data_IF_332894184378
#
_entry.id   IF_332894184378
#
_cell.length_a   1.000
_cell.length_b   1.000
_cell.length_c   1.000
_cell.angle_alpha   90.00
_cell.angle_beta   90.00
_cell.angle_gamma   90.00
#
_symmetry.space_group_name_H-M   'P 1'
#
loop_
_entity.id
_entity.type
_entity.pdbx_description
1 polymer ?
#
# COMPACT_ATOMS: atom_id res chain seq x y z
N UNK A 1 -28.76 71.63 -10.15
CA UNK A 1 -28.11 71.20 -9.19
C UNK A 1 -29.19 69.78 -8.85
N UNK A 2 -28.53 68.31 -9.57
CA UNK A 2 -28.37 67.25 -8.97
C UNK A 2 -28.24 66.13 -9.99
N UNK A 3 -27.14 65.06 -8.74
CA UNK A 3 -25.89 64.69 -9.15
C UNK A 3 -26.28 63.29 -9.85
N UNK A 4 -25.39 62.65 -11.00
CA UNK A 4 -25.26 61.50 -11.42
C UNK A 4 -25.00 60.48 -9.85
N UNK A 5 -24.98 59.03 -10.21
CA UNK A 5 -25.00 57.84 -10.11
C UNK A 5 -25.01 56.85 -10.64
N UNK A 6 -24.23 56.27 -11.48
CA UNK A 6 -24.01 54.72 -12.44
C UNK A 6 -23.17 54.40 -11.58
N UNK A 7 -24.29 52.97 -11.12
CA UNK A 7 -23.60 51.89 -10.30
C UNK A 7 -22.83 50.96 -11.09
N UNK A 8 -21.91 50.87 -10.90
CA UNK A 8 -20.71 49.88 -11.49
C UNK A 8 -20.62 49.08 -10.91
N UNK A 9 -20.95 47.53 -11.53
CA UNK A 9 -20.80 46.09 -10.83
C UNK A 9 -19.22 45.73 -11.32
N UNK A 10 -18.71 45.13 -10.49
CA UNK A 10 -17.34 44.36 -10.53
C UNK A 10 -17.70 43.01 -10.76
N UNK A 11 -16.98 42.26 -11.36
CA UNK A 11 -16.68 41.28 -11.53
C UNK A 11 -15.93 40.42 -11.20
N UNK A 12 -15.75 40.06 -9.90
CA UNK A 12 -14.60 39.55 -9.45
C UNK A 12 -14.63 37.73 -9.92
N UNK A 13 -13.62 37.48 -10.84
CA UNK A 13 -13.34 36.23 -11.19
C UNK A 13 -12.73 35.43 -10.45
N UNK A 14 -12.94 34.56 -9.51
CA UNK A 14 -12.44 33.90 -8.78
C UNK A 14 -11.31 32.97 -9.80
N UNK A 15 -10.10 32.59 -9.15
CA UNK A 15 -9.14 32.04 -9.90
C UNK A 15 -9.17 31.03 -8.77
N UNK A 16 -9.85 29.94 -9.07
CA UNK A 16 -10.02 28.58 -8.17
C UNK A 16 -8.39 27.77 -8.96
N UNK A 17 -7.22 28.01 -8.69
CA UNK A 17 -6.37 27.07 -8.55
C UNK A 17 -6.88 25.64 -8.65
N UNK A 18 -6.89 24.64 -9.58
CA UNK A 18 -6.83 23.34 -9.56
C UNK A 18 -5.49 23.22 -9.15
N UNK A 19 -5.31 22.54 -7.51
CA UNK A 19 -4.17 22.39 -6.92
C UNK A 19 -4.11 20.88 -7.19
N UNK A 20 -3.09 20.14 -7.97
CA UNK A 20 -3.16 18.45 -8.62
C UNK A 20 -3.65 18.03 -7.02
N UNK A 21 -4.55 17.00 -6.52
CA UNK A 21 -4.56 16.16 -5.74
C UNK A 21 -3.30 15.45 -5.55
N UNK A 22 -2.84 15.97 -4.46
CA UNK A 22 -1.27 14.82 -3.85
C UNK A 22 -1.65 13.53 -3.97
N UNK A 23 -1.00 12.61 -4.86
CA UNK A 23 -1.71 11.15 -4.80
C UNK A 23 -1.05 10.09 -3.31
N UNK A 24 -2.33 9.22 -2.72
CA UNK A 24 -2.54 9.15 -1.92
C UNK A 24 -1.72 7.99 -1.37
N UNK A 25 -1.07 7.43 -0.55
CA UNK A 25 -0.59 6.03 -0.41
C UNK A 25 -1.43 4.84 -0.95
N UNK A 26 -0.94 3.58 -1.71
CA UNK A 26 -1.56 2.54 -1.53
C UNK A 26 -2.14 1.62 -0.43
N UNK A 27 -3.60 2.19 0.10
CA UNK A 27 -4.05 1.44 1.28
C UNK A 27 -4.81 0.37 0.73
N UNK A 28 -5.28 -0.60 1.01
CA UNK A 28 -5.97 -2.01 1.30
C UNK A 28 -5.50 -3.52 1.66
N UNK A 29 -5.55 -4.28 0.93
CA UNK A 29 -5.35 -5.89 1.40
C UNK A 29 -5.10 -6.40 0.20
N UNK A 30 -3.76 -6.77 -0.20
CA UNK A 30 -2.67 -7.41 -1.32
C UNK A 30 -2.55 -8.59 -0.52
N UNK A 31 -2.47 -9.42 -1.89
CA UNK A 31 -2.10 -11.32 -2.01
C UNK A 31 -0.90 -11.05 -2.52
N UNK A 32 -0.02 -11.52 -1.28
CA UNK A 32 1.28 -11.83 -1.40
C UNK A 32 1.34 -12.46 -2.75
N UNK A 33 2.57 -12.83 -3.58
CA UNK A 33 3.18 -13.59 -4.97
C UNK A 33 4.41 -14.56 -4.34
N UNK A 34 3.96 -15.38 -4.70
CA UNK A 34 4.90 -16.06 -3.92
C UNK A 34 6.11 -16.93 -4.39
N UNK A 35 6.48 -16.24 -6.15
CA UNK A 35 7.64 -16.40 -6.34
C UNK A 35 8.83 -15.07 -6.48
N UNK A 36 9.77 -14.96 -5.39
CA UNK A 36 10.51 -13.75 -4.27
C UNK A 36 11.43 -13.72 -5.71
N UNK A 37 11.85 -14.50 -6.34
CA UNK A 37 13.40 -14.58 -7.32
C UNK A 37 12.92 -14.15 -8.90
N UNK A 38 11.42 -13.54 -8.88
CA UNK A 38 11.14 -12.84 -10.10
C UNK A 38 10.27 -11.98 -10.15
N UNK A 39 10.43 -10.93 -10.85
CA UNK A 39 9.63 -9.73 -10.94
C UNK A 39 8.25 -10.26 -11.63
N UNK A 40 7.07 -10.04 -10.49
CA UNK A 40 5.96 -10.30 -11.79
C UNK A 40 5.46 -9.48 -13.08
N UNK A 41 4.35 -9.71 -13.36
CA UNK A 41 3.74 -9.09 -14.38
C UNK A 41 2.43 -8.89 -13.43
N UNK A 42 1.88 -7.93 -14.40
CA UNK A 42 0.26 -8.05 -14.30
C UNK A 42 -0.64 -8.90 -14.53
N UNK A 43 -0.11 -9.73 -15.53
CA UNK A 43 -0.67 -11.17 -16.06
C UNK A 43 -0.48 -12.36 -14.93
N UNK A 44 0.73 -12.35 -14.62
CA UNK A 44 1.33 -13.46 -13.39
C UNK A 44 0.57 -12.92 -12.31
N UNK A 45 -0.03 -11.62 -11.79
CA UNK A 45 -0.41 -11.31 -10.52
C UNK A 45 -1.91 -11.71 -10.82
N UNK A 46 -2.48 -11.32 -12.05
CA UNK A 46 -4.40 -11.67 -12.55
C UNK A 46 -4.24 -13.51 -12.45
N UNK A 47 -3.24 -13.80 -12.96
CA UNK A 47 -3.38 -15.46 -12.99
C UNK A 47 -3.43 -16.07 -11.78
N UNK A 48 -2.34 -15.50 -10.49
CA UNK A 48 -2.42 -15.85 -9.04
C UNK A 48 -3.68 -15.63 -8.40
N UNK A 49 -4.41 -14.51 -8.48
CA UNK A 49 -5.75 -14.34 -8.20
C UNK A 49 -6.99 -15.24 -8.75
N UNK A 50 -7.10 -15.26 -10.12
CA UNK A 50 -7.70 -15.83 -10.20
C UNK A 50 -7.61 -17.84 -9.73
N UNK A 51 -6.70 -17.82 -9.56
CA UNK A 51 -6.44 -19.78 -9.06
C UNK A 51 -6.90 -19.79 -7.31
N UNK A 52 -6.10 -18.53 -6.97
CA UNK A 52 -6.23 -18.78 -5.10
C UNK A 52 -7.41 -18.49 -4.84
N UNK A 53 -8.25 -17.06 -5.24
CA UNK A 53 -9.45 -16.40 -5.52
C UNK A 53 -9.48 -15.37 -3.98
N UNK A 54 -8.39 -14.82 -3.88
CA UNK A 54 -8.16 -13.84 -2.77
C UNK A 54 -9.50 -12.95 -2.13
N UNK A 55 -9.67 -13.00 -1.00
CA UNK A 55 -11.44 -12.33 -0.46
C UNK A 55 -10.93 -11.39 0.80
N UNK A 56 -10.90 -10.32 1.24
CA UNK A 56 -10.65 -9.79 2.45
C UNK A 56 -11.29 -10.54 4.13
N UNK A 57 -12.82 -11.72 3.61
CA UNK A 57 -12.91 -12.47 4.57
C UNK A 57 -11.74 -13.65 5.20
N UNK A 58 -10.89 -14.09 3.56
CA UNK A 58 -10.05 -15.05 3.95
C UNK A 58 -8.81 -14.49 4.19
N UNK A 59 -9.02 -13.27 4.33
CA UNK A 59 -7.63 -12.11 4.98
C UNK A 59 -7.45 -12.20 6.17
N UNK A 60 -9.09 -11.59 6.59
CA UNK A 60 -9.05 -11.31 7.94
C UNK A 60 -9.09 -12.68 9.07
N UNK A 61 -9.50 -13.60 8.34
CA UNK A 61 -9.40 -14.93 8.89
C UNK A 61 -7.94 -15.17 9.27
N UNK A 62 -7.37 -15.52 8.18
CA UNK A 62 -6.03 -15.62 8.42
C UNK A 62 -5.18 -14.86 9.25
N UNK A 63 -5.49 -13.30 9.63
CA UNK A 63 -5.14 -12.36 10.35
C UNK A 63 -5.37 -12.52 11.62
N UNK A 64 -6.23 -13.03 11.97
CA UNK A 64 -7.30 -13.50 13.28
C UNK A 64 -6.28 -14.94 13.69
N UNK A 65 -5.70 -15.39 12.98
CA UNK A 65 -5.34 -17.51 13.48
C UNK A 65 -6.60 -18.36 13.13
N UNK A 66 -7.94 -17.90 12.68
CA UNK A 66 -8.89 -18.50 11.43
C UNK A 66 -8.24 -19.24 10.48
N UNK A 67 -7.03 -20.32 10.25
CA UNK A 67 -6.87 -20.76 9.12
C UNK A 67 -7.94 -20.91 8.26
N UNK A 68 -8.25 -20.94 7.64
CA UNK A 68 -9.16 -22.14 6.43
C UNK A 68 -8.79 -23.21 5.98
N UNK A 69 -9.35 -24.59 6.85
CA UNK A 69 -8.82 -25.84 6.14
C UNK A 69 -8.72 -26.18 4.51
N UNK A 70 -7.56 -26.48 4.65
CA UNK A 70 -7.27 -27.04 3.21
C UNK A 70 -7.38 -25.98 2.25
N UNK A 71 -6.79 -24.53 2.17
CA UNK A 71 -6.29 -23.69 1.36
C UNK A 71 -4.84 -24.00 0.42
N UNK A 72 -4.54 -23.53 -0.31
CA UNK A 72 -2.93 -23.41 -0.77
C UNK A 72 -2.82 -22.27 0.38
N UNK A 73 -1.60 -22.35 0.85
CA UNK A 73 -0.92 -21.36 1.44
C UNK A 73 -0.97 -20.13 0.57
N UNK A 74 -1.81 -18.86 1.40
CA UNK A 74 -1.90 -17.51 0.86
C UNK A 74 -1.42 -16.56 2.00
N UNK A 75 -0.64 -15.86 1.23
CA UNK A 75 -0.48 -14.60 2.46
C UNK A 75 -0.98 -13.58 2.12
N UNK A 76 -1.10 -12.45 3.40
CA UNK A 76 -1.81 -10.84 2.40
C UNK A 76 -0.83 -9.70 3.45
N UNK A 77 -1.03 -8.84 2.92
CA UNK A 77 -0.46 -7.57 3.40
C UNK A 77 -1.75 -6.49 3.63
N UNK A 78 -1.72 -6.13 4.85
CA UNK A 78 -2.78 -5.08 5.07
C UNK A 78 -2.04 -3.95 4.84
N UNK A 79 -2.78 -2.63 4.72
CA UNK A 79 -2.36 -1.68 4.59
C UNK A 79 -2.93 -0.56 4.87
N UNK A 80 -3.15 0.17 5.79
CA UNK A 80 -3.73 1.40 6.21
C UNK A 80 -2.83 2.44 6.35
N UNK A 81 -3.38 3.47 7.02
CA UNK A 81 -2.82 4.90 6.70
C UNK A 81 -1.63 4.93 8.00
N UNK A 82 -1.75 3.94 9.04
CA UNK A 82 -0.79 3.97 10.07
C UNK A 82 -0.41 2.64 10.25
N UNK A 83 -0.35 2.17 9.81
CA UNK A 83 0.04 0.26 9.92
C UNK A 83 0.53 0.01 8.45
N UNK A 84 1.45 -1.30 8.75
CA UNK A 84 1.59 -2.48 7.63
C UNK A 84 1.89 -3.53 8.22
N UNK A 85 0.83 -4.69 7.90
CA UNK A 85 0.28 -6.02 8.81
C UNK A 85 0.52 -6.96 7.53
N UNK A 86 1.44 -8.02 8.29
CA UNK A 86 1.62 -9.23 6.93
C UNK A 86 1.11 -10.47 7.83
N UNK A 87 0.39 -11.13 7.26
CA UNK A 87 -0.35 -12.29 7.96
C UNK A 87 0.82 -13.82 7.50
N UNK A 88 2.49 -13.44 7.50
CA UNK A 88 2.74 -14.48 7.24
C UNK A 88 3.85 -13.57 8.61
N UNK A 89 4.96 -14.58 8.99
CA UNK A 89 6.29 -14.07 9.94
C UNK A 89 7.37 -14.40 8.79
N UNK A 90 8.33 -12.88 8.67
CA UNK A 90 9.84 -13.23 8.28
C UNK A 90 10.87 -13.30 8.74
N UNK A 91 11.85 -13.62 8.52
CA UNK A 91 13.44 -13.51 9.25
C UNK A 91 13.44 -12.10 9.92
N UNK A 92 13.31 -12.14 11.36
CA UNK A 92 13.40 -10.85 12.66
C UNK A 92 12.10 -10.16 12.77
N UNK A 93 11.29 -10.86 12.06
CA UNK A 93 9.66 -10.12 12.16
C UNK A 93 9.52 -8.27 11.84
N UNK A 94 9.94 -7.77 11.24
CA UNK A 94 10.42 -6.73 10.47
C UNK A 94 9.47 -5.90 9.62
N UNK A 95 8.44 -7.08 9.63
CA UNK A 95 7.75 -6.50 7.63
C UNK A 95 6.45 -6.38 8.32
N UNK A 96 5.96 -5.87 10.10
CA UNK A 96 4.84 -5.54 10.66
C UNK A 96 5.06 -4.13 11.52
N UNK A 97 4.22 -3.74 11.99
CA UNK A 97 3.96 -2.62 12.49
C UNK A 97 3.24 -1.13 12.13
N UNK A 98 3.97 -0.01 13.20
CA UNK A 98 3.49 1.54 12.82
C UNK A 98 4.11 2.14 11.25
N UNK A 99 3.32 2.55 10.15
CA UNK A 99 3.93 3.28 9.20
C UNK A 99 3.36 4.84 9.46
N UNK A 100 4.58 5.23 8.74
CA UNK A 100 4.71 6.84 8.22
C UNK A 100 4.58 7.07 6.80
N UNK A 101 3.60 7.40 6.15
CA UNK A 101 3.98 7.85 4.71
C UNK A 101 4.63 8.83 4.79
N UNK A 102 5.66 8.87 3.37
CA UNK A 102 5.84 10.52 3.51
C UNK A 102 5.47 10.82 2.28
N UNK A 103 5.91 11.58 0.99
CA UNK A 103 5.28 12.21 -0.32
C UNK A 103 5.14 10.77 -1.01
N UNK A 104 4.21 10.56 -1.57
CA UNK A 104 4.20 9.93 -2.93
C UNK A 104 4.34 11.01 -4.35
N UNK A 105 4.96 10.08 -5.49
CA UNK A 105 5.52 10.92 -6.66
C UNK A 105 5.29 9.94 -7.73
N UNK A 106 4.33 9.75 -8.47
CA UNK A 106 4.17 8.76 -9.63
C UNK A 106 3.75 7.53 -8.58
N UNK A 107 3.96 6.74 -9.02
CA UNK A 107 3.88 5.66 -8.56
C UNK A 107 4.62 5.14 -7.55
N UNK A 108 5.46 5.38 -6.74
CA UNK A 108 6.32 5.35 -5.98
C UNK A 108 5.77 6.67 -3.81
N UNK A 109 5.51 5.77 -2.97
CA UNK A 109 5.27 6.33 -1.67
C UNK A 109 6.61 5.83 -0.88
N UNK A 110 7.59 6.86 -0.31
CA UNK A 110 8.09 6.90 0.42
C UNK A 110 7.25 6.19 1.58
N UNK A 111 8.09 5.52 3.05
CA UNK A 111 7.42 5.40 4.07
C UNK A 111 8.96 5.03 5.12
N UNK A 112 8.03 5.33 6.32
CA UNK A 112 9.06 4.54 7.61
C UNK A 112 8.37 3.43 8.26
N UNK A 113 9.32 2.47 8.64
CA UNK A 113 8.08 1.58 9.07
C UNK A 113 9.16 1.16 10.88
N UNK A 114 7.99 1.32 12.19
CA UNK A 114 8.65 1.00 13.13
C UNK A 114 7.85 -0.68 13.68
N UNK A 115 8.71 -1.64 13.43
CA UNK A 115 8.32 -2.89 13.45
C UNK A 115 7.45 -3.28 14.68
N UNK A 116 6.84 -3.75 15.14
CA UNK A 116 6.11 -3.81 16.27
C UNK A 116 7.12 -4.54 17.35
N UNK A 117 7.64 -5.63 16.90
CA UNK A 117 8.82 -6.68 17.98
C UNK A 117 10.21 -6.23 17.71
N UNK A 118 10.26 -5.05 17.22
CA UNK A 118 11.68 -4.28 17.32
C UNK A 118 11.75 -2.63 17.26
N UNK A 119 11.10 -1.88 18.56
CA UNK A 119 10.18 -0.77 18.06
C UNK A 119 11.24 0.61 18.18
N UNK A 120 12.21 0.09 18.69
CA UNK A 120 13.57 1.08 18.86
C UNK A 120 13.96 1.24 17.09
N UNK A 121 13.91 0.25 16.16
CA UNK A 121 14.08 0.18 14.82
C UNK A 121 13.39 0.82 14.06
N UNK A 122 14.01 1.92 13.27
CA UNK A 122 13.12 2.50 11.61
C UNK A 122 13.59 2.32 10.52
N UNK A 123 13.03 1.46 10.01
CA UNK A 123 13.19 1.21 8.79
C UNK A 123 12.56 2.15 7.49
N UNK A 124 13.42 2.50 6.70
CA UNK A 124 13.12 3.32 5.75
C UNK A 124 12.65 2.55 4.76
N UNK A 125 11.56 2.78 4.14
CA UNK A 125 10.89 2.02 2.60
C UNK A 125 10.48 2.53 1.80
N UNK A 126 9.85 2.11 0.39
CA UNK A 126 9.47 2.54 -0.47
C UNK A 126 8.23 1.59 -1.12
N UNK A 127 6.78 1.80 -0.80
CA UNK A 127 6.02 1.07 -1.82
C UNK A 127 5.80 1.60 -3.85
N UNK A 128 5.69 0.77 -4.51
CA UNK A 128 5.93 0.92 -6.02
C UNK A 128 4.04 0.38 -6.52
N UNK A 129 3.06 1.12 -6.71
CA UNK A 129 1.92 0.90 -6.85
C UNK A 129 1.29 1.24 -8.02
N UNK A 130 1.40 0.80 -9.24
CA UNK A 130 1.47 1.69 -10.59
C UNK A 130 -0.07 1.50 -10.83
N UNK A 131 -1.14 2.82 -10.89
CA UNK A 131 -2.76 2.48 -10.80
C UNK A 131 -2.67 1.33 -12.10
N UNK A 132 -2.35 1.26 -13.40
CA UNK A 132 -2.58 0.38 -14.30
C UNK A 132 -2.02 -0.66 -14.22
N UNK A 133 -1.66 -1.45 -13.25
CA UNK A 133 -1.07 -2.74 -12.36
C UNK A 133 -1.52 -3.07 -11.94
N UNK A 134 -1.65 -4.39 -12.01
CA UNK A 134 -2.06 -4.81 -10.57
C UNK A 134 -0.74 -5.63 -9.61
N UNK A 135 0.53 -5.24 -9.98
CA UNK A 135 1.52 -5.70 -9.16
C UNK A 135 1.62 -4.33 -7.70
N UNK A 136 1.84 -4.86 -6.63
CA UNK A 136 2.38 -3.44 -5.95
C UNK A 136 3.79 -3.91 -5.72
N UNK A 137 5.07 -3.54 -4.89
CA UNK A 137 6.23 -3.88 -4.76
C UNK A 137 6.42 -2.83 -3.41
N UNK A 138 6.78 -4.07 -2.16
CA UNK A 138 7.24 -2.98 -1.34
C UNK A 138 8.54 -4.02 -0.73
N UNK A 139 9.45 -2.23 -1.08
CA UNK A 139 11.12 -2.71 -0.45
C UNK A 139 11.01 -2.15 0.91
N UNK A 140 11.63 -2.59 1.96
CA UNK A 140 12.19 -2.09 3.14
C UNK A 140 13.78 -2.12 2.99
N UNK A 141 14.27 -1.34 3.14
CA UNK A 141 15.74 -0.87 3.10
C UNK A 141 16.58 -1.18 4.57
N UNK A 142 17.64 -1.80 4.49
CA UNK A 142 18.64 -2.54 5.46
C UNK A 142 18.15 -3.04 6.54
N UNK A 143 17.25 -3.95 5.92
CA UNK A 143 16.38 -4.76 6.91
C UNK A 143 17.78 -5.64 7.55
N UNK A 144 17.15 -5.45 8.96
CA UNK A 144 18.67 -6.62 9.94
C UNK A 144 18.64 -8.00 9.67
N UNK A 145 19.42 -8.92 9.85
CA UNK A 145 19.49 -10.34 9.62
C UNK A 145 20.83 -10.94 9.97
N UNK A 146 20.33 -12.31 10.42
CA UNK A 146 21.58 -12.86 10.79
C UNK A 146 22.96 -12.78 9.79
N UNK A 147 22.88 -12.45 8.74
CA UNK A 147 24.16 -12.43 7.29
C UNK A 147 24.15 -11.18 7.20
N UNK A 148 23.75 -9.94 8.09
CA UNK A 148 24.16 -8.74 7.83
C UNK A 148 22.80 -8.12 7.30
N UNK A 149 22.94 -6.52 7.68
CA UNK A 149 21.86 -5.68 6.81
C UNK A 149 21.13 -5.96 5.23
N UNK A 150 20.30 -6.22 4.92
CA UNK A 150 19.77 -6.18 3.50
C UNK A 150 18.64 -5.63 3.29
N UNK A 151 18.39 -5.28 2.00
CA UNK A 151 16.94 -4.63 1.34
C UNK A 151 16.33 -5.96 0.91
N UNK A 152 15.23 -5.70 1.99
CA UNK A 152 13.87 -6.87 1.47
C UNK A 152 13.10 -6.14 0.35
N UNK A 153 12.77 -7.26 -0.99
CA UNK A 153 12.01 -6.50 -1.67
C UNK A 153 10.23 -7.52 -1.69
N UNK A 154 9.27 -7.23 -1.54
CA UNK A 154 8.22 -7.92 -1.42
C UNK A 154 7.43 -8.17 -2.66
N UNK A 155 6.61 -8.88 -3.34
CA UNK A 155 5.85 -8.35 -3.96
C UNK A 155 4.36 -8.58 -4.00
N UNK A 156 3.45 -7.91 -3.90
CA UNK A 156 1.92 -8.52 -3.63
C UNK A 156 1.09 -8.32 -5.20
N UNK A 157 -0.01 -8.48 -5.26
CA UNK A 157 -1.19 -8.65 -6.24
C UNK A 157 -2.10 -8.18 -5.36
N UNK A 158 -2.69 -7.19 -6.42
CA UNK A 158 -3.83 -6.16 -6.19
C UNK A 158 -5.14 -7.38 -6.51
N UNK A 159 -6.59 -7.29 -5.28
CA UNK A 159 -7.64 -8.14 -5.83
C UNK A 159 -8.33 -6.90 -5.79
N UNK A 160 -9.75 -7.38 -6.29
CA UNK A 160 -11.01 -6.41 -5.94
C UNK A 160 -11.51 -7.35 -4.74
N UNK A 161 -12.39 -6.43 -3.84
CA UNK A 161 -12.67 -7.09 -2.72
C UNK A 161 -14.48 -6.49 -2.91
N UNK A 162 -14.98 -7.95 -3.41
CA UNK A 162 -16.44 -7.71 -3.76
C UNK A 162 -17.20 -7.29 -2.87
N UNK A 163 -16.80 -7.01 -1.57
CA UNK A 163 -17.56 -6.08 -0.80
C UNK A 163 -17.82 -4.66 -0.83
N UNK A 164 -17.03 -3.85 -1.90
CA UNK A 164 -17.03 -2.53 -2.12
C UNK A 164 -18.04 -2.34 -3.30
N UNK A 165 -19.35 -2.42 -3.32
CA UNK A 165 -20.26 -1.86 -4.60
C UNK A 165 -21.79 -1.69 -4.29
#
# INVERSE_FOLDING_TARGET
>A
MRLRQTIGVLLAASLAGILPALAEPPTGVFLWFPDQGAVPSSADCDALVRRIRPSREKADALLWGRVPFGSDMEYYLFLDQRRMETTYAAEGDYDTGSVRFGQTRGDETVFELIPDDHPTETIAGNIIAPAGSSVVKVVLRNVPSSNGAADRVTYFCRFEDDTEA
#
